data_IF_090700349866
#
_entry.id   IF_090700349866
#
_cell.length_a   1.000
_cell.length_b   1.000
_cell.length_c   1.000
_cell.angle_alpha   90.00
_cell.angle_beta   90.00
_cell.angle_gamma   90.00
#
_symmetry.space_group_name_H-M   'P 1'
#
loop_
_entity.id
_entity.type
_entity.pdbx_description
1 polymer ?
#
# COMPACT_ATOMS: atom_id res chain seq x y z
N UNK A 1 48.59 -15.96 23.32
CA UNK A 1 47.45 -15.27 23.68
C UNK A 1 46.55 -14.48 22.44
N UNK A 2 45.39 -15.40 22.96
CA UNK A 2 44.34 -14.92 21.96
C UNK A 2 43.72 -13.72 21.99
N UNK A 3 43.80 -13.09 20.49
CA UNK A 3 42.78 -11.81 20.67
C UNK A 3 41.47 -12.19 19.94
N UNK A 4 40.66 -12.04 20.79
CA UNK A 4 39.38 -12.11 20.69
C UNK A 4 39.34 -11.38 19.45
N UNK A 5 38.83 -11.68 18.12
CA UNK A 5 37.96 -10.57 17.39
C UNK A 5 37.10 -10.29 18.32
N UNK A 6 36.93 -8.87 18.83
CA UNK A 6 35.03 -8.74 19.25
C UNK A 6 34.14 -8.71 18.10
N UNK A 7 33.53 -9.80 17.96
CA UNK A 7 32.02 -9.68 17.02
C UNK A 7 30.96 -8.71 17.26
N UNK A 8 31.53 -7.48 16.80
CA UNK A 8 30.57 -6.55 16.61
C UNK A 8 29.39 -6.67 16.02
N UNK A 9 28.46 -7.76 16.86
CA UNK A 9 27.09 -8.31 16.09
C UNK A 9 26.38 -6.63 16.47
N UNK A 10 26.43 -5.82 15.75
CA UNK A 10 24.81 -4.62 16.00
C UNK A 10 23.50 -5.68 16.80
N UNK A 11 22.86 -5.25 17.77
CA UNK A 11 21.76 -5.54 18.07
C UNK A 11 20.42 -4.88 16.95
N UNK A 12 19.54 -5.40 16.94
CA UNK A 12 18.51 -5.12 15.84
C UNK A 12 17.99 -3.59 16.91
N UNK A 13 18.41 -2.97 18.16
CA UNK A 13 18.00 -1.27 18.14
C UNK A 13 19.02 -1.00 17.76
N UNK A 14 20.53 -1.18 17.54
CA UNK A 14 21.46 -0.53 17.16
C UNK A 14 21.18 -0.32 15.39
N UNK A 15 20.74 -1.30 15.17
CA UNK A 15 20.10 -1.01 13.77
C UNK A 15 18.87 -0.53 13.29
N UNK A 16 17.87 0.02 13.93
CA UNK A 16 16.88 0.62 13.97
C UNK A 16 17.14 2.21 14.16
N UNK A 17 17.77 2.50 15.46
CA UNK A 17 18.38 4.06 16.02
C UNK A 17 19.39 4.81 14.46
N UNK A 18 20.23 3.50 14.30
CA UNK A 18 20.60 4.50 13.05
C UNK A 18 20.10 4.87 11.55
N UNK A 19 18.65 4.30 11.70
CA UNK A 19 17.61 5.39 10.90
C UNK A 19 16.75 5.74 11.15
N UNK A 20 16.13 5.65 12.89
CA UNK A 20 15.39 6.63 13.24
C UNK A 20 16.53 8.37 13.85
N UNK A 21 17.39 8.13 14.13
CA UNK A 21 18.18 8.99 14.61
C UNK A 21 18.93 10.01 12.95
N UNK A 22 18.24 9.42 12.27
CA UNK A 22 18.77 10.41 10.79
C UNK A 22 17.93 11.25 10.92
N UNK A 23 18.39 12.41 10.11
CA UNK A 23 17.37 13.67 10.06
C UNK A 23 16.88 13.75 8.31
N UNK A 24 17.65 13.07 7.62
CA UNK A 24 17.62 12.82 6.41
C UNK A 24 16.69 11.70 5.95
N UNK A 25 15.91 10.76 6.55
CA UNK A 25 15.45 9.59 6.43
C UNK A 25 14.17 9.79 7.55
N UNK A 26 12.94 9.62 6.98
CA UNK A 26 11.98 8.87 7.57
C UNK A 26 11.30 7.61 7.81
N UNK A 27 11.58 7.50 9.07
CA UNK A 27 11.27 5.32 9.12
C UNK A 27 10.06 5.24 9.38
N UNK A 28 9.18 4.41 8.70
CA UNK A 28 7.93 4.11 9.20
C UNK A 28 7.80 2.79 9.19
N UNK A 29 7.03 2.77 10.44
CA UNK A 29 6.97 1.27 10.63
C UNK A 29 5.50 1.02 11.21
N UNK A 30 4.76 0.41 9.44
CA UNK A 30 3.12 0.45 9.86
C UNK A 30 2.52 1.75 10.53
N UNK A 31 3.03 2.46 9.57
CA UNK A 31 2.80 4.64 10.24
C UNK A 31 2.65 5.40 9.06
N UNK A 32 1.40 6.43 9.64
CA UNK A 32 1.89 7.10 8.49
C UNK A 32 2.41 8.46 8.59
N UNK A 33 3.20 9.32 7.66
CA UNK A 33 3.21 10.70 8.00
C UNK A 33 2.86 11.77 6.81
N UNK A 34 2.81 12.98 7.12
CA UNK A 34 2.01 13.97 5.88
C UNK A 34 3.85 14.75 5.88
N UNK A 35 4.25 14.50 4.47
CA UNK A 35 5.88 14.91 3.73
C UNK A 35 4.82 16.73 3.33
N UNK A 36 5.93 17.63 4.04
CA UNK A 36 5.56 18.91 2.96
C UNK A 36 6.90 19.37 2.74
N UNK A 37 6.72 19.48 1.09
CA UNK A 37 7.81 20.16 0.52
C UNK A 37 8.27 21.43 0.18
N UNK A 38 9.17 22.45 0.71
CA UNK A 38 8.71 23.98 0.71
C UNK A 38 9.95 24.58 0.51
N UNK A 39 10.88 23.86 -0.77
CA UNK A 39 11.47 24.62 -1.33
C UNK A 39 10.95 25.86 -1.90
N UNK A 40 11.58 27.01 -2.24
CA UNK A 40 11.43 28.12 -2.76
C UNK A 40 11.48 27.69 -3.99
N UNK A 41 11.92 26.97 -4.55
CA UNK A 41 12.07 26.54 -5.83
C UNK A 41 11.20 25.99 -6.67
N UNK A 42 10.63 24.99 -5.71
CA UNK A 42 9.94 23.72 -5.64
C UNK A 42 8.43 24.83 -5.56
N UNK A 43 7.85 23.47 -6.53
CA UNK A 43 6.23 23.40 -5.98
C UNK A 43 5.20 23.36 -5.19
N UNK A 44 6.00 23.33 -3.93
CA UNK A 44 5.50 23.66 -2.41
C UNK A 44 4.01 22.44 -2.40
N UNK A 45 4.30 20.96 -2.40
CA UNK A 45 3.58 19.78 -2.29
C UNK A 45 3.23 19.49 -0.89
N UNK A 46 2.41 18.75 -0.17
CA UNK A 46 2.02 18.13 0.67
C UNK A 46 1.31 16.84 0.23
N UNK A 47 1.99 15.68 1.13
CA UNK A 47 1.23 14.30 0.57
C UNK A 47 0.98 13.59 2.09
N UNK A 48 0.41 12.48 1.92
CA UNK A 48 0.36 11.92 2.99
C UNK A 48 0.40 10.51 2.64
N UNK A 49 1.93 9.64 2.94
CA UNK A 49 2.63 8.53 2.76
C UNK A 49 2.14 7.49 3.93
N UNK A 50 1.68 6.33 3.65
CA UNK A 50 2.24 5.57 4.74
C UNK A 50 2.87 4.27 4.40
N UNK A 51 3.58 3.88 5.24
CA UNK A 51 4.69 2.50 5.50
C UNK A 51 4.64 1.73 6.20
N UNK A 52 4.69 -0.04 5.64
CA UNK A 52 4.28 -0.66 6.21
C UNK A 52 5.36 -2.04 5.87
N UNK A 53 6.10 -2.73 6.82
CA UNK A 53 7.51 -3.60 6.76
C UNK A 53 6.57 -5.30 6.62
N UNK A 54 5.29 -4.90 7.19
CA UNK A 54 4.60 -6.11 7.17
C UNK A 54 4.30 -7.09 6.10
N UNK A 55 4.54 -8.58 5.59
CA UNK A 55 4.19 -9.50 5.37
C UNK A 55 3.08 -10.33 5.78
N UNK A 56 2.40 -11.39 5.18
CA UNK A 56 1.50 -12.48 4.92
C UNK A 56 2.15 -13.34 4.70
N UNK A 57 2.50 -14.43 6.22
CA UNK A 57 2.83 -15.90 6.42
C UNK A 57 2.51 -16.44 5.32
N UNK A 58 3.50 -16.98 4.12
CA UNK A 58 3.27 -17.48 3.63
C UNK A 58 4.09 -19.02 3.47
N UNK A 59 3.77 -19.94 3.54
CA UNK A 59 3.54 -21.21 3.37
C UNK A 59 5.07 -21.67 2.13
N UNK A 60 5.03 -20.71 1.48
CA UNK A 60 6.29 -20.84 0.50
C UNK A 60 7.56 -20.11 0.79
N UNK A 61 7.78 -19.49 1.92
CA UNK A 61 9.16 -18.84 2.26
C UNK A 61 9.81 -19.40 3.60
N UNK A 62 9.21 -20.24 4.08
CA UNK A 62 9.52 -20.83 5.40
C UNK A 62 9.45 -20.18 6.56
N UNK A 63 10.23 -20.42 7.64
CA UNK A 63 10.56 -19.14 8.59
C UNK A 63 11.51 -18.23 8.32
N UNK A 64 11.54 -17.80 7.75
CA UNK A 64 13.06 -16.55 6.95
C UNK A 64 12.75 -15.75 6.91
N UNK A 65 11.38 -15.28 6.85
CA UNK A 65 10.54 -13.88 6.43
C UNK A 65 10.22 -13.05 7.65
N UNK A 66 11.30 -11.82 8.13
CA UNK A 66 10.87 -10.85 9.03
C UNK A 66 9.52 -10.47 9.07
N UNK A 67 9.19 -9.44 9.83
CA UNK A 67 7.95 -8.79 9.83
C UNK A 67 6.77 -9.74 9.10
N UNK A 68 6.55 -11.09 10.24
CA UNK A 68 5.14 -11.64 8.94
C UNK A 68 4.19 -11.48 10.03
N UNK A 69 2.89 -11.73 9.30
CA UNK A 69 1.77 -11.54 10.37
C UNK A 69 0.89 -13.20 9.91
N UNK A 70 0.09 -13.78 10.81
CA UNK A 70 -1.18 -14.37 10.52
C UNK A 70 -1.95 -13.51 9.51
N UNK A 71 -2.42 -13.84 8.39
CA UNK A 71 -3.32 -13.50 7.95
C UNK A 71 -4.69 -14.23 8.12
N UNK A 72 -6.08 -13.47 8.16
CA UNK A 72 -6.98 -14.63 8.95
C UNK A 72 -7.78 -14.79 7.57
N UNK A 73 -7.02 -14.84 6.46
CA UNK A 73 -7.25 -15.81 4.91
C UNK A 73 -6.54 -17.12 5.03
N UNK A 74 -6.31 -17.40 6.57
CA UNK A 74 -5.07 -19.07 6.27
C UNK A 74 -6.43 -19.83 7.15
N UNK A 75 -5.52 -20.90 6.34
CA UNK A 75 -6.29 -22.41 5.99
C UNK A 75 -6.97 -22.53 8.00
N UNK A 76 -5.61 -22.48 8.93
CA UNK A 76 -5.83 -22.67 10.20
C UNK A 76 -6.61 -21.17 10.92
N UNK A 77 -6.89 -20.07 10.76
CA UNK A 77 -8.13 -19.33 11.26
C UNK A 77 -9.13 -19.86 10.72
N UNK A 78 -10.00 -20.18 12.21
CA UNK A 78 -11.44 -20.26 12.42
C UNK A 78 -12.40 -19.22 12.01
N UNK A 79 -12.41 -18.47 11.75
CA UNK A 79 -12.86 -16.66 11.45
C UNK A 79 -13.30 -16.76 9.74
N UNK A 80 -14.57 -16.85 9.39
CA UNK A 80 -14.79 -15.61 8.23
C UNK A 80 -13.93 -14.80 7.89
N UNK A 81 -13.17 -14.30 7.02
CA UNK A 81 -12.10 -13.55 6.84
C UNK A 81 -12.74 -11.70 6.70
N UNK A 82 -14.10 -11.83 6.76
CA UNK A 82 -15.30 -10.54 6.44
C UNK A 82 -15.43 -9.77 7.83
N UNK A 83 -14.84 -10.16 8.78
CA UNK A 83 -15.26 -9.70 9.94
C UNK A 83 -14.78 -9.22 10.46
N UNK A 84 -13.34 -9.47 10.42
CA UNK A 84 -12.03 -8.83 11.39
C UNK A 84 -11.45 -7.82 10.50
N UNK A 85 -11.31 -6.35 11.62
CA UNK A 85 -10.51 -5.31 10.86
C UNK A 85 -8.82 -5.80 10.11
N UNK A 86 -8.38 -5.33 9.37
CA UNK A 86 -7.45 -6.16 8.63
C UNK A 86 -6.64 -5.00 9.14
N UNK A 87 -5.07 -5.64 9.14
CA UNK A 87 -3.65 -4.54 9.31
C UNK A 87 -3.80 -3.58 8.76
N UNK A 88 -4.21 -3.76 7.39
CA UNK A 88 -4.51 -2.50 6.46
C UNK A 88 -5.26 -1.53 6.59
N UNK A 89 -6.52 -1.83 7.73
CA UNK A 89 -6.70 -0.64 7.87
C UNK A 89 -6.19 1.06 8.66
N UNK A 90 -5.05 0.42 9.10
CA UNK A 90 -4.84 1.82 9.49
C UNK A 90 -3.80 2.32 8.22
N UNK A 91 -4.19 1.76 7.17
CA UNK A 91 -3.91 3.44 5.76
C UNK A 91 -5.05 4.25 6.13
N UNK A 92 -4.62 5.57 5.96
CA UNK A 92 -5.17 6.37 6.23
C UNK A 92 -6.48 6.47 4.77
N UNK A 93 -7.34 6.89 4.97
CA UNK A 93 -8.62 7.03 3.37
C UNK A 93 -7.64 8.34 2.26
N UNK A 94 -7.06 9.08 3.32
CA UNK A 94 -6.42 10.10 2.07
C UNK A 94 -5.08 9.89 1.90
N UNK A 95 -4.58 8.33 2.54
CA UNK A 95 -3.06 8.72 1.67
C UNK A 95 -2.83 8.50 0.49
N UNK A 96 -1.87 9.65 -0.03
CA UNK A 96 -1.62 9.73 -1.44
C UNK A 96 -0.35 8.98 -2.10
N UNK A 97 0.46 8.36 -1.40
CA UNK A 97 1.85 7.13 -1.08
C UNK A 97 1.15 5.97 -0.26
N UNK A 98 1.31 4.70 -0.65
CA UNK A 98 1.51 3.32 -0.14
C UNK A 98 2.66 2.63 -0.34
N UNK A 99 3.54 2.38 0.60
CA UNK A 99 4.65 1.70 0.87
C UNK A 99 4.21 0.44 1.32
N UNK A 100 5.14 -0.27 1.23
CA UNK A 100 4.53 -1.95 1.68
C UNK A 100 5.96 -3.10 0.80
N UNK A 101 6.17 -4.01 2.16
CA UNK A 101 7.20 -4.80 1.68
C UNK A 101 6.28 -5.75 0.33
N UNK A 102 5.69 -6.61 1.01
CA UNK A 102 4.51 -7.42 0.20
C UNK A 102 3.74 -6.78 -1.11
N UNK A 103 2.96 -7.03 -2.15
CA UNK A 103 2.64 -6.57 -3.06
C UNK A 103 1.07 -6.47 -2.45
N UNK A 104 0.62 -6.08 -2.86
CA UNK A 104 -1.04 -6.83 -3.32
C UNK A 104 -1.43 -7.59 -3.68
N UNK A 105 -1.82 -8.57 -3.50
CA UNK A 105 -2.49 -9.59 -4.35
C UNK A 105 -2.87 -9.26 -6.05
N UNK A 106 -2.34 -10.41 -6.84
CA UNK A 106 -2.87 -10.06 -7.78
C UNK A 106 -2.09 -8.75 -9.18
N UNK A 107 -1.42 -7.68 -8.41
CA UNK A 107 -0.58 -6.67 -8.73
C UNK A 107 0.77 -6.93 -8.52
N UNK A 108 1.94 -7.30 -9.52
CA UNK A 108 3.07 -6.85 -9.04
C UNK A 108 3.22 -8.18 -8.42
N UNK A 109 2.33 -9.27 -7.71
CA UNK A 109 2.87 -10.21 -6.98
C UNK A 109 3.03 -11.81 -7.58
N UNK A 110 3.24 -11.97 -8.99
CA UNK A 110 3.88 -12.88 -9.47
C UNK A 110 5.52 -13.70 -9.51
N UNK A 111 5.46 -14.78 -9.47
CA UNK A 111 6.67 -15.78 -9.59
C UNK A 111 6.59 -16.21 -11.18
N UNK A 112 7.89 -16.39 -11.07
CA UNK A 112 8.23 -17.53 -12.73
C UNK A 112 7.42 -19.06 -12.20
N UNK A 113 7.03 -19.04 -11.09
CA UNK A 113 6.44 -20.54 -10.44
C UNK A 113 5.02 -20.04 -10.87
N UNK A 114 4.72 -19.66 -11.29
CA UNK A 114 3.01 -18.63 -11.02
C UNK A 114 2.60 -19.02 -10.07
N UNK A 115 2.88 -18.54 -8.95
CA UNK A 115 2.47 -18.91 -7.71
C UNK A 115 2.37 -17.26 -7.16
N UNK A 116 1.19 -16.73 -6.80
CA UNK A 116 0.88 -15.29 -6.48
C UNK A 116 1.06 -15.07 -5.02
N UNK A 117 2.16 -13.94 -4.52
CA UNK A 117 2.63 -14.12 -3.30
C UNK A 117 1.62 -13.15 -2.85
N UNK A 118 0.85 -12.31 -3.49
CA UNK A 118 0.38 -10.98 -3.03
C UNK A 118 -0.99 -11.04 -1.44
N UNK A 119 -0.88 -10.47 -1.04
CA UNK A 119 -1.98 -10.24 0.24
C UNK A 119 -3.22 -9.50 -0.55
N UNK A 120 -4.18 -9.93 -0.15
CA UNK A 120 -5.48 -10.07 -0.24
C UNK A 120 -6.09 -8.69 0.33
N UNK A 121 -5.81 -8.60 1.54
CA UNK A 121 -6.16 -7.98 2.82
C UNK A 121 -5.69 -6.42 2.18
N UNK A 122 -4.28 -6.40 1.75
CA UNK A 122 -3.58 -5.42 1.38
C UNK A 122 -4.46 -4.59 -0.44
N UNK A 123 -4.85 -5.61 -1.03
CA UNK A 123 -5.31 -5.28 -2.23
C UNK A 123 -7.20 -4.92 -1.87
N UNK A 124 -7.24 -4.99 -1.12
CA UNK A 124 -9.06 -4.77 -0.33
C UNK A 124 -8.93 -2.89 0.48
N UNK A 125 -7.64 -3.16 1.20
CA UNK A 125 -7.49 -1.61 1.72
C UNK A 125 -6.88 -0.75 0.61
N UNK A 126 -6.29 -0.72 -0.63
CA UNK A 126 -6.20 -0.32 -1.41
C UNK A 126 -7.16 0.31 -2.53
N UNK A 127 -8.07 -1.00 -2.71
CA UNK A 127 -9.19 -0.54 -3.34
C UNK A 127 -10.22 0.92 -2.45
N UNK A 128 -10.25 0.61 -1.04
CA UNK A 128 -10.48 1.08 -0.08
C UNK A 128 -10.09 2.92 -0.19
N UNK A 129 -8.55 2.79 -0.27
CA UNK A 129 -8.13 4.12 0.16
C UNK A 129 -7.46 4.50 -1.06
N UNK A 130 -7.21 3.99 -2.26
CA UNK A 130 -7.47 4.24 -3.81
C UNK A 130 -5.76 5.47 -3.85
N UNK A 131 -4.88 4.45 -3.19
CA UNK A 131 -4.23 6.02 -3.31
C UNK A 131 -3.20 6.34 -4.83
N UNK A 132 -2.54 7.36 -4.76
CA UNK A 132 -1.90 7.58 -6.45
C UNK A 132 -0.68 6.94 -6.53
N UNK A 133 -0.24 6.31 -5.45
CA UNK A 133 0.84 5.54 -5.93
C UNK A 133 0.94 4.44 -4.40
N UNK A 134 1.08 3.00 -5.24
CA UNK A 134 1.33 1.68 -3.95
C UNK A 134 2.98 1.13 -4.41
N UNK A 135 3.57 1.35 -4.08
CA UNK A 135 4.74 1.00 -3.77
C UNK A 135 5.25 -0.43 -3.47
N UNK A 136 5.56 -1.57 -3.72
CA UNK A 136 6.22 -2.56 -2.79
C UNK A 136 7.32 -3.08 -3.19
N UNK A 137 7.55 -4.56 -3.07
CA UNK A 137 8.46 -5.45 -3.59
C UNK A 137 8.25 -7.20 -2.95
N UNK A 138 9.25 -7.18 -2.44
CA UNK A 138 9.00 -8.92 -1.65
C UNK A 138 8.81 -9.66 -3.07
N UNK A 139 8.51 -9.37 -4.28
CA UNK A 139 8.78 -10.35 -5.24
C UNK A 139 9.58 -9.95 -6.50
N UNK A 140 10.81 -10.80 -6.39
CA UNK A 140 12.37 -9.73 -7.37
C UNK A 140 11.84 -9.90 -8.32
N UNK A 141 11.03 -11.13 -9.36
CA UNK A 141 10.92 -11.24 -10.66
C UNK A 141 10.20 -10.39 -10.88
N UNK A 142 9.11 -9.56 -10.10
CA UNK A 142 7.71 -8.88 -10.49
C UNK A 142 7.98 -7.54 -10.81
N UNK A 143 9.22 -7.24 -10.98
CA UNK A 143 9.35 -5.75 -11.02
C UNK A 143 8.88 -4.99 -12.35
N UNK A 144 8.26 -3.82 -12.25
CA UNK A 144 6.92 -3.32 -12.82
C UNK A 144 6.39 -2.42 -12.44
N UNK A 145 5.48 -2.10 -12.92
CA UNK A 145 4.26 -1.53 -13.15
C UNK A 145 2.64 -1.34 -13.66
N UNK A 146 1.82 -1.56 -12.84
CA UNK A 146 0.58 -1.51 -13.44
C UNK A 146 -0.45 -0.23 -13.32
N UNK A 147 -1.57 0.11 -13.87
CA UNK A 147 -2.36 1.11 -13.55
C UNK A 147 -3.85 0.30 -13.28
N UNK A 148 -4.48 0.36 -11.84
CA UNK A 148 -5.18 -0.22 -11.02
C UNK A 148 -6.45 0.94 -11.61
N UNK A 149 -7.49 0.60 -12.15
CA UNK A 149 -8.51 1.60 -12.39
C UNK A 149 -9.79 0.80 -11.42
N UNK A 150 -9.75 1.38 -10.02
CA UNK A 150 -11.14 0.25 -9.40
C UNK A 150 -12.47 0.46 -9.96
N UNK A 151 -13.41 -0.35 -9.52
CA UNK A 151 -15.11 -0.16 -9.45
C UNK A 151 -15.61 0.57 -8.78
N UNK A 152 -15.69 1.92 -8.30
CA UNK A 152 -16.87 2.05 -7.19
C UNK A 152 -18.04 2.62 -7.45
N UNK A 153 -18.61 1.98 -8.83
CA UNK A 153 -20.13 2.07 -9.43
C UNK A 153 -20.72 0.81 -8.90
N UNK A 154 -20.23 -0.43 -8.25
CA UNK A 154 -20.98 -1.81 -8.85
C UNK A 154 -20.77 -1.53 -6.83
N UNK A 155 -22.51 -1.36 -6.17
CA UNK A 155 -22.84 -1.51 -4.84
C UNK A 155 -22.72 -2.87 -5.09
N UNK A 156 -22.82 -3.43 -5.90
CA UNK A 156 -22.89 -5.26 -4.95
C UNK A 156 -21.96 -6.30 -5.00
N UNK A 157 -20.46 -5.62 -5.66
CA UNK A 157 -19.56 -6.80 -5.84
C UNK A 157 -18.49 -5.63 -4.96
N UNK A 158 -18.16 -6.76 -4.21
CA UNK A 158 -17.08 -5.92 -3.10
C UNK A 158 -15.29 -6.08 -3.66
N UNK A 159 -14.67 -4.54 -3.77
CA UNK A 159 -13.05 -4.28 -4.10
C UNK A 159 -12.91 -4.87 -5.53
N UNK A 160 -14.18 -4.44 -6.45
CA UNK A 160 -14.11 -4.80 -8.24
C UNK A 160 -12.92 -4.39 -8.67
N UNK A 161 -12.72 -4.65 -9.40
CA UNK A 161 -11.65 -3.82 -10.47
C UNK A 161 -12.55 -3.61 -11.69
N UNK A 162 -12.30 -2.32 -12.26
CA UNK A 162 -12.54 -2.28 -13.86
C UNK A 162 -11.56 -2.22 -14.56
N UNK A 163 -10.63 -2.18 -14.59
CA UNK A 163 -9.30 -2.62 -15.56
C UNK A 163 -8.03 -2.65 -14.85
N UNK A 164 -7.18 -3.21 -15.46
CA UNK A 164 -5.62 -2.85 -14.84
C UNK A 164 -4.66 -3.15 -16.24
N UNK A 165 -3.76 -2.41 -16.44
CA UNK A 165 -3.12 -1.63 -17.48
C UNK A 165 -1.57 -1.99 -17.52
N UNK A 166 -1.00 -2.79 -17.73
CA UNK A 166 0.06 -2.86 -17.64
C UNK A 166 1.75 -2.24 -18.21
N UNK A 167 2.28 -1.42 -17.10
CA UNK A 167 3.37 -0.65 -17.78
C UNK A 167 4.66 -1.21 -18.94
N UNK A 168 4.80 -1.23 -20.00
CA UNK A 168 5.95 -1.71 -20.67
C UNK A 168 7.21 -0.47 -20.29
N UNK A 169 8.17 -0.98 -19.80
CA UNK A 169 9.60 -0.47 -19.43
C UNK A 169 9.64 0.12 -20.84
N UNK A 170 10.22 1.51 -21.27
CA UNK A 170 10.64 2.21 -22.57
C UNK A 170 12.03 1.48 -22.34
N UNK A 171 12.83 1.71 -21.29
CA UNK A 171 14.05 1.26 -21.49
C UNK A 171 14.38 0.29 -20.72
N UNK A 172 14.43 -1.37 -20.93
CA UNK A 172 14.55 -2.60 -19.98
C UNK A 172 16.03 -2.90 -19.79
N UNK A 173 16.95 -2.15 -20.74
CA UNK A 173 17.82 -2.67 -21.03
C UNK A 173 18.87 -1.06 -21.15
N UNK A 174 20.28 -1.37 -20.78
CA UNK A 174 21.38 0.14 -20.89
C UNK A 174 20.87 1.18 -20.06
N UNK A 175 21.64 2.50 -20.17
CA UNK A 175 21.83 3.46 -19.81
C UNK A 175 20.59 4.49 -19.17
N UNK A 176 19.76 4.32 -20.37
CA UNK A 176 18.64 5.33 -20.36
C UNK A 176 17.48 5.19 -19.27
N UNK A 177 16.48 6.07 -18.70
CA UNK A 177 15.80 5.85 -17.57
C UNK A 177 14.61 5.17 -17.77
N UNK A 178 14.31 4.15 -17.17
CA UNK A 178 12.90 3.23 -16.91
C UNK A 178 11.66 4.31 -16.42
N UNK A 179 11.39 5.52 -17.22
CA UNK A 179 10.50 6.19 -16.90
C UNK A 179 8.95 5.63 -17.01
N UNK A 180 8.19 6.02 -15.80
CA UNK A 180 7.07 6.06 -16.06
C UNK A 180 6.41 7.58 -15.97
N UNK A 181 5.56 7.78 -16.49
CA UNK A 181 5.21 9.06 -16.65
C UNK A 181 3.55 9.11 -16.19
N UNK A 182 2.96 9.50 -15.19
CA UNK A 182 1.81 9.68 -14.24
C UNK A 182 1.20 10.82 -14.31
N UNK A 183 2.16 11.77 -14.22
CA UNK A 183 1.26 13.35 -14.18
C UNK A 183 0.56 13.63 -15.71
N UNK A 184 0.21 15.01 -15.39
CA UNK A 184 -0.26 15.45 -16.46
C UNK A 184 0.81 15.91 -17.92
N UNK A 185 1.88 15.80 -17.51
CA UNK A 185 2.66 16.00 -18.69
C UNK A 185 3.16 14.64 -19.37
N UNK A 186 2.96 13.66 -19.27
CA UNK A 186 3.15 11.72 -19.62
C UNK A 186 2.17 11.87 -20.42
N UNK A 187 0.74 12.66 -21.13
CA UNK A 187 -0.06 12.15 -21.87
C UNK A 187 -1.54 11.84 -21.32
N UNK A 188 -1.17 10.97 -20.58
CA UNK A 188 -2.09 9.66 -19.79
C UNK A 188 -1.45 9.90 -18.59
N UNK A 189 -2.32 11.27 -18.06
CA UNK A 189 -2.52 11.07 -16.96
C UNK A 189 -3.09 10.23 -15.77
N UNK A 190 -2.94 10.22 -14.32
CA UNK A 190 -3.70 9.23 -13.37
C UNK A 190 -5.40 9.71 -13.14
N UNK A 191 -5.79 8.97 -13.24
CA UNK A 191 -7.50 9.61 -12.89
C UNK A 191 -7.46 9.40 -11.30
N UNK A 192 -6.81 10.15 -10.41
CA UNK A 192 -7.00 10.21 -9.23
C UNK A 192 -6.69 12.30 -8.76
N UNK A 193 -7.83 12.19 -8.07
CA UNK A 193 -7.33 13.86 -7.92
C UNK A 193 -7.23 14.03 -6.54
N UNK A 194 -6.74 12.91 -5.61
CA UNK A 194 -6.52 12.94 -4.44
C UNK A 194 -7.22 13.71 -3.55
N UNK A 195 -8.53 13.68 -3.68
CA UNK A 195 -9.86 14.13 -2.90
C UNK A 195 -9.49 13.74 -1.21
N UNK A 196 -9.97 14.38 -0.48
CA UNK A 196 -9.25 14.30 1.01
C UNK A 196 -10.53 13.61 1.92
N UNK A 197 -11.52 13.83 1.02
CA UNK A 197 -13.06 13.53 2.09
C UNK A 197 -13.60 15.07 2.41
N UNK A 198 -15.20 15.25 2.55
CA UNK A 198 -15.33 16.02 2.92
C UNK A 198 -16.42 16.14 4.45
N UNK A 199 -16.00 15.09 5.73
CA UNK A 199 -17.01 14.90 6.66
C UNK A 199 -15.40 15.91 7.65
N UNK A 200 -15.58 17.07 7.86
CA UNK A 200 -15.45 18.34 8.66
C UNK A 200 -14.31 17.74 9.61
N UNK A 201 -12.80 18.37 9.50
CA UNK A 201 -12.57 18.68 10.70
C UNK A 201 -12.24 17.29 12.01
N UNK A 202 -11.13 16.42 11.47
CA UNK A 202 -10.71 15.97 12.64
C UNK A 202 -9.00 16.38 12.94
N UNK A 203 -9.53 17.85 13.58
CA UNK A 203 -8.11 18.05 14.07
C UNK A 203 -7.57 17.36 15.01
N UNK A 204 -6.13 17.52 14.78
CA UNK A 204 -4.95 16.76 15.24
C UNK A 204 -5.51 16.37 16.99
N UNK A 205 -5.51 15.41 17.51
CA UNK A 205 -5.42 15.15 19.08
C UNK A 205 -5.77 13.67 19.64
N UNK A 206 -4.79 12.88 19.28
CA UNK A 206 -4.84 11.96 21.18
C UNK A 206 -5.63 10.65 20.65
N UNK A 207 -4.79 9.58 20.70
CA UNK A 207 -4.92 7.80 20.77
C UNK A 207 -6.02 8.01 22.21
N UNK A 208 -7.13 6.90 22.19
CA UNK A 208 -7.62 5.69 23.02
C UNK A 208 -8.50 5.26 22.45
N UNK A 209 -8.87 3.42 22.81
CA UNK A 209 -9.82 2.72 22.64
C UNK A 209 -11.42 3.30 23.65
N UNK A 210 -12.69 3.37 22.85
CA UNK A 210 -13.87 3.87 23.93
C UNK A 210 -14.25 2.18 23.88
N UNK A 211 -15.02 1.78 24.73
CA UNK A 211 -15.44 0.69 24.85
C UNK A 211 -17.43 1.61 25.02
N UNK A 212 -18.03 0.38 25.15
CA UNK A 212 -19.28 0.16 25.19
C UNK A 212 -20.31 0.70 24.90
N UNK A 213 -21.61 -0.74 24.48
CA UNK A 213 -23.21 -0.93 23.71
C UNK A 213 -23.88 0.61 24.06
N UNK A 214 -24.68 0.34 23.58
CA UNK A 214 -26.60 -0.19 23.44
C UNK A 214 -27.48 0.16 22.29
N UNK A 215 -28.45 -0.39 22.17
CA UNK A 215 -29.06 -1.26 21.14
C UNK A 215 -30.14 0.03 20.68
N UNK A 216 -31.39 -0.48 19.79
CA UNK A 216 -32.19 -1.27 19.41
C UNK A 216 -32.87 -0.75 17.82
N UNK A 217 -32.77 -1.52 16.87
CA UNK A 217 -34.27 -1.20 15.78
C UNK A 217 -33.78 -1.72 14.22
N UNK A 218 -34.63 -2.93 14.02
CA UNK A 218 -34.07 -3.35 12.95
C UNK A 218 -36.07 -3.04 11.78
N UNK A 219 -35.45 -2.51 10.81
CA UNK A 219 -35.69 -3.64 9.48
C UNK A 219 -34.42 -3.31 8.54
N UNK A 220 -33.47 -4.51 8.28
CA UNK A 220 -32.44 -4.55 7.07
C UNK A 220 -32.21 -3.54 6.82
N UNK A 221 -31.11 -2.51 7.73
CA UNK A 221 -29.56 -1.52 8.25
C UNK A 221 -28.97 -2.66 8.08
N UNK A 222 -28.04 -2.73 7.33
CA UNK A 222 -26.49 -2.95 7.31
C UNK A 222 -25.80 -2.50 8.67
N UNK A 223 -25.73 -3.19 9.36
CA UNK A 223 -25.20 -2.35 10.83
C UNK A 223 -23.86 -1.47 10.12
N UNK A 224 -24.02 -0.20 10.38
CA UNK A 224 -23.27 0.85 10.09
C UNK A 224 -21.64 0.47 10.23
N UNK A 225 -20.39 0.42 9.74
CA UNK A 225 -18.98 -0.61 9.92
C UNK A 225 -18.20 -1.31 9.37
N UNK A 226 -19.06 -2.48 9.16
CA UNK A 226 -18.64 -3.75 8.76
C UNK A 226 -19.29 -4.50 8.00
N UNK A 227 -20.50 -4.17 7.79
CA UNK A 227 -21.43 -5.03 6.50
C UNK A 227 -21.55 -4.16 4.86
N UNK A 228 -20.78 -3.70 4.84
CA UNK A 228 -20.67 -1.92 3.60
C UNK A 228 -19.40 -1.96 2.86
N UNK A 229 -17.81 -1.89 3.48
CA UNK A 229 -16.95 -2.11 3.33
C UNK A 229 -16.55 -3.12 2.61
N UNK A 230 -16.02 -2.04 1.51
CA UNK A 230 -15.70 -2.60 -0.24
C UNK A 230 -16.80 -2.27 -1.37
N UNK A 231 -17.81 -1.85 -0.82
CA UNK A 231 -19.16 -1.87 -1.66
C UNK A 231 -19.08 -0.35 -2.25
N UNK A 232 -19.18 0.09 -3.75
CA UNK A 232 -19.38 0.76 -4.46
C UNK A 232 -20.18 1.31 -4.10
N UNK A 233 -20.86 2.76 -5.36
CA UNK A 233 -22.05 3.33 -5.26
C UNK A 233 -22.48 4.55 -4.81
N UNK A 234 -23.82 5.25 -4.27
CA UNK A 234 -24.27 6.52 -4.18
C UNK A 234 -23.14 6.37 -2.55
N UNK A 235 -22.59 7.30 -2.27
CA UNK A 235 -21.72 7.46 -0.76
C UNK A 235 -22.88 7.62 0.00
N UNK A 236 -23.99 8.39 0.25
CA UNK A 236 -25.37 8.56 1.08
C UNK A 236 -25.75 7.40 1.22
N UNK A 237 -25.72 6.42 0.14
CA UNK A 237 -26.56 5.46 0.40
C UNK A 237 -25.83 4.51 1.74
N UNK A 238 -26.64 3.89 2.78
CA UNK A 238 -26.03 2.58 3.49
C UNK A 238 -25.95 1.35 3.21
N UNK A 239 -25.68 1.20 1.43
CA UNK A 239 -25.06 0.35 1.56
C UNK A 239 -23.87 0.10 0.76
N UNK A 240 -23.02 1.48 1.15
CA UNK A 240 -21.96 1.68 0.21
C UNK A 240 -20.97 1.92 1.86
N UNK A 241 -19.62 1.70 1.42
CA UNK A 241 -18.85 2.23 1.92
C UNK A 241 -18.36 4.00 2.35
N UNK A 242 -19.61 4.89 2.61
CA UNK A 242 -19.88 5.97 2.96
C UNK A 242 -18.24 6.83 3.26
N UNK A 243 -17.67 5.92 4.08
CA UNK A 243 -16.45 6.75 5.01
C UNK A 243 -15.65 6.84 3.72
N UNK A 244 -15.32 5.67 2.88
CA UNK A 244 -14.06 5.51 1.79
C UNK A 244 -15.17 6.23 0.73
N UNK A 245 -15.61 6.87 0.72
CA UNK A 245 -16.58 7.11 -0.74
C UNK A 245 -16.51 9.04 -0.92
N UNK A 246 -17.18 9.54 0.06
CA UNK A 246 -17.56 10.22 0.38
C UNK A 246 -16.06 11.39 0.61
N UNK A 247 -16.41 12.59 -0.92
CA UNK A 247 -15.09 13.58 -0.71
C UNK A 247 -14.01 12.34 -1.62
N UNK A 248 -14.37 11.62 -2.37
CA UNK A 248 -13.18 10.83 -2.59
C UNK A 248 -12.96 9.63 -3.61
N UNK A 249 -14.39 10.29 -4.47
CA UNK A 249 -15.02 9.59 -5.42
C UNK A 249 -13.85 10.22 -6.61
N UNK A 250 -13.63 10.96 -7.03
CA UNK A 250 -12.27 11.19 -8.11
C UNK A 250 -11.40 10.34 -8.01
N UNK A 251 -11.06 9.85 -6.99
CA UNK A 251 -9.46 8.55 -6.66
C UNK A 251 -10.07 7.54 -7.47
N UNK A 252 -9.99 7.03 -8.69
CA UNK A 252 -10.21 6.19 -9.72
C UNK A 252 -9.47 4.77 -9.85
N UNK A 253 -8.36 5.83 -10.03
CA UNK A 253 -7.10 5.03 -10.21
C UNK A 253 -5.87 4.96 -9.10
N UNK A 254 -5.13 3.60 -9.46
CA UNK A 254 -3.52 3.49 -8.41
C UNK A 254 -3.25 3.45 -9.40
N UNK A 255 -1.62 3.55 -9.61
CA UNK A 255 -0.31 3.07 -9.72
C UNK A 255 -0.02 2.19 -8.93
N UNK A 256 0.07 0.81 -9.38
CA UNK A 256 0.85 0.06 -8.47
C UNK A 256 2.64 -0.74 -8.88
N UNK A 257 3.35 -0.31 -8.11
CA UNK A 257 4.83 -0.55 -8.70
C UNK A 257 5.64 -1.57 -7.74
N UNK A 258 5.92 -2.45 -8.59
CA UNK A 258 6.70 -3.51 -7.98
C UNK A 258 8.17 -3.16 -8.28
N UNK A 259 9.24 -2.20 -6.58
CA UNK A 259 10.60 -1.93 -7.47
C UNK A 259 11.13 -2.79 -6.41
N UNK A 260 11.41 -3.40 -6.26
CA UNK A 260 12.41 -5.19 -5.49
C UNK A 260 13.34 -4.87 -6.17
N UNK A 261 14.27 -4.41 -5.24
CA UNK A 261 16.22 -3.83 -6.10
C UNK A 261 16.23 -5.23 -6.71
N UNK A 262 16.33 -6.73 -6.07
CA UNK A 262 16.89 -8.17 -6.16
C UNK A 262 16.37 -8.40 -7.92
N UNK A 263 17.06 -8.70 -8.48
CA UNK A 263 15.97 -9.15 -9.64
C UNK A 263 15.93 -11.15 -9.44
N UNK A 264 17.10 -11.68 -8.39
CA UNK A 264 17.11 -12.67 -8.58
C UNK A 264 16.94 -13.30 -6.55
N UNK A 265 16.14 -14.53 -6.56
CA UNK A 265 16.18 -14.75 -5.25
C UNK A 265 17.15 -15.94 -4.95
N UNK A 266 17.47 -15.80 -3.77
CA UNK A 266 18.69 -16.03 -2.78
C UNK A 266 18.33 -18.23 -3.49
N UNK A 267 19.41 -18.67 -3.41
CA UNK A 267 21.09 -18.25 -3.00
C UNK A 267 21.72 -17.29 -4.44
N UNK A 268 20.80 -16.77 -4.78
CA UNK A 268 21.54 -16.15 -6.22
C UNK A 268 22.49 -16.97 -6.52
N UNK A 269 21.94 -17.93 -7.43
CA UNK A 269 22.44 -19.08 -8.55
C UNK A 269 23.26 -18.56 -10.05
N UNK A 270 24.47 -18.37 -10.04
CA UNK A 270 25.03 -17.05 -11.27
C UNK A 270 25.37 -15.89 -10.52
N UNK A 271 25.24 -15.45 -9.73
CA UNK A 271 25.50 -14.38 -9.00
C UNK A 271 24.19 -12.94 -8.77
N UNK A 272 24.72 -12.28 -7.64
CA UNK A 272 23.60 -11.35 -7.23
C UNK A 272 23.61 -10.19 -8.82
N UNK A 273 22.18 -10.45 -9.12
CA UNK A 273 21.37 -8.91 -10.28
C UNK A 273 20.47 -8.36 -9.50
N UNK A 274 20.49 -7.05 -9.66
CA UNK A 274 19.79 -6.16 -9.37
C UNK A 274 18.60 -5.43 -10.72
N UNK A 275 17.17 -5.22 -9.65
CA UNK A 275 16.82 -4.28 -10.94
C UNK A 275 16.98 -3.08 -11.10
N UNK A 276 16.87 -2.70 -12.47
CA UNK A 276 17.23 -1.37 -13.08
C UNK A 276 15.75 -0.54 -12.00
N UNK A 277 16.10 0.74 -11.86
CA UNK A 277 14.89 1.76 -10.60
C UNK A 277 13.95 2.12 -12.22
N UNK A 278 13.23 2.05 -11.23
CA UNK A 278 12.05 2.62 -11.96
C UNK A 278 11.76 4.62 -11.57
N UNK A 279 11.25 5.27 -12.35
CA UNK A 279 11.71 6.97 -12.03
C UNK A 279 9.92 6.89 -12.18
N UNK A 280 9.21 6.97 -11.17
CA UNK A 280 7.83 7.51 -11.36
C UNK A 280 7.71 9.22 -11.28
N UNK A 281 7.29 9.67 -12.08
CA UNK A 281 6.77 10.73 -12.29
C UNK A 281 5.25 11.63 -12.04
N UNK A 282 5.22 11.86 -11.15
CA UNK A 282 3.86 11.59 -10.46
C UNK A 282 3.45 13.20 -9.78
N UNK A 283 1.91 13.74 -10.46
CA UNK A 283 1.45 14.88 -10.07
C UNK A 283 0.95 14.64 -8.58
N UNK A 284 1.00 15.83 -7.29
CA UNK A 284 0.88 15.25 -6.33
C UNK A 284 0.02 16.91 -6.26
N UNK A 285 -0.79 17.34 -4.58
CA UNK A 285 -1.00 18.12 -4.72
C UNK A 285 -0.18 19.64 -3.94
N UNK A 286 -0.55 20.43 -4.84
CA UNK A 286 0.05 21.99 -4.19
C UNK A 286 -0.76 22.58 -3.70
N UNK A 287 -0.16 23.39 -2.80
CA UNK A 287 -0.80 24.77 -2.07
C UNK A 287 -0.15 25.96 -1.74
#
# INVERSE_FOLDING_TARGET
RGSSLADSSHTHQDCLDLLISSPSITYLAHASTTIRLSSPEGPHTTFTAFGSPFSPLSSLHGSFSAFTYASPLHPLTPTTAADLPSLWDAIPLDADVVITHTPPRAHGDESPARRSAGCEALRRALWRVRPRLAACGHVHEARGAERVLWDLRCGNVAFKETSVEQWVDPAPEGKKLSILSLGSRGGKPLRNDGGRGTWAERDDAVTQPSTAAMQSGVPGAAMPHIGTRGLGGDPSSARSDGEALAGRLGRLETCVVNCAIMAKSYPHVGGRKMNKPIVVDLDLPVW
#
